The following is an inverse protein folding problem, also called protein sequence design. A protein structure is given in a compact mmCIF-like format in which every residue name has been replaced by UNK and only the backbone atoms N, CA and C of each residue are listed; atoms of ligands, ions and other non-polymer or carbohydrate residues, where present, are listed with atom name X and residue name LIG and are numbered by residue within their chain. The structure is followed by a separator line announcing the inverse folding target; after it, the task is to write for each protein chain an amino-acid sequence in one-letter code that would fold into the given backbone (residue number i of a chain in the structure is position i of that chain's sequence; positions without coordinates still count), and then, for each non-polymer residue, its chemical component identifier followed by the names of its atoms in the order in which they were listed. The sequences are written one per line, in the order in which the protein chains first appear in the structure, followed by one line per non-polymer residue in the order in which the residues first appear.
data_IF_009167740386
#
_entry.id   IF_009167740386
#
_cell.length_a   1.000
_cell.length_b   1.000
_cell.length_c   1.000
_cell.angle_alpha   90.00
_cell.angle_beta   90.00
_cell.angle_gamma   90.00
#
_symmetry.space_group_name_H-M   'P 1'
#
loop_
_entity.id
_entity.type
_entity.pdbx_description
1 polymer ?
#
# COMPACT_ATOMS: atom_id res chain seq x y z
N UNK A 1 55.46 22.06 17.90
CA UNK A 1 54.89 21.10 18.17
C UNK A 1 53.76 21.64 16.97
N UNK A 2 54.04 21.06 15.75
CA UNK A 2 53.34 21.44 14.46
C UNK A 2 52.06 20.30 14.58
N UNK A 3 50.69 20.97 14.62
CA UNK A 3 49.71 20.73 14.15
C UNK A 3 49.29 20.48 12.39
N UNK A 4 48.75 19.32 12.17
CA UNK A 4 48.90 18.85 11.03
C UNK A 4 47.29 18.94 10.33
N UNK A 5 46.77 20.37 9.76
CA UNK A 5 45.71 19.79 8.89
C UNK A 5 45.07 18.99 8.30
N UNK A 6 44.61 17.87 8.71
CA UNK A 6 44.40 16.42 8.12
C UNK A 6 43.35 15.85 8.74
N UNK A 7 42.75 16.12 9.72
CA UNK A 7 41.39 15.67 9.88
C UNK A 7 40.27 16.45 10.22
N UNK A 8 39.61 16.24 8.88
CA UNK A 8 38.41 18.00 9.07
C UNK A 8 37.57 17.34 7.94
N UNK A 9 37.41 16.36 7.07
CA UNK A 9 36.31 16.09 6.31
C UNK A 9 35.84 14.37 6.10
N UNK A 10 35.08 13.98 7.56
CA UNK A 10 34.81 12.87 7.21
C UNK A 10 33.37 13.26 8.36
N UNK A 11 32.16 13.59 8.09
CA UNK A 11 31.61 13.91 8.86
C UNK A 11 30.01 15.03 8.66
N UNK A 12 30.23 14.97 7.59
CA UNK A 12 28.92 15.87 6.84
C UNK A 12 28.35 15.56 6.21
N UNK A 13 27.95 14.63 5.30
CA UNK A 13 27.08 13.85 4.40
C UNK A 13 25.67 13.20 4.86
N UNK A 14 25.76 12.66 6.48
CA UNK A 14 24.92 12.17 6.75
C UNK A 14 23.87 12.76 7.09
N UNK A 15 24.04 13.98 7.86
CA UNK A 15 22.95 14.80 8.37
C UNK A 15 21.82 15.11 7.37
N UNK A 16 22.62 15.67 6.13
CA UNK A 16 22.04 16.69 5.33
C UNK A 16 20.35 15.89 5.17
N UNK A 17 20.46 14.51 4.09
CA UNK A 17 19.81 13.91 4.09
C UNK A 17 18.66 13.59 4.93
N UNK A 18 18.22 13.28 6.18
CA UNK A 18 17.38 13.68 7.31
C UNK A 18 16.40 14.41 7.29
N UNK A 19 17.11 16.06 7.10
CA UNK A 19 16.64 17.34 7.27
C UNK A 19 15.50 17.40 5.80
N UNK A 20 15.46 16.94 4.57
CA UNK A 20 14.59 16.76 3.47
C UNK A 20 13.33 16.63 3.75
N UNK A 21 13.40 15.11 4.19
CA UNK A 21 12.43 13.96 4.33
C UNK A 21 11.36 14.75 5.67
N UNK A 22 11.55 15.41 6.55
CA UNK A 22 10.69 15.56 7.72
C UNK A 22 9.90 17.48 7.65
N UNK A 23 10.61 17.92 6.62
CA UNK A 23 9.99 18.87 5.93
C UNK A 23 8.46 18.55 5.32
N UNK A 24 8.31 17.62 4.90
CA UNK A 24 6.42 17.82 4.08
C UNK A 24 5.89 16.77 5.11
N UNK A 25 6.39 16.13 6.02
CA UNK A 25 5.36 15.23 7.44
C UNK A 25 4.49 16.86 8.27
N UNK A 26 4.41 17.65 7.90
CA UNK A 26 3.60 18.65 9.11
C UNK A 26 2.29 19.51 8.60
N UNK A 27 1.89 18.80 7.04
CA UNK A 27 0.84 18.88 7.22
C UNK A 27 -0.33 18.20 7.99
N UNK A 28 -0.97 18.71 8.65
CA UNK A 28 -1.76 18.58 10.40
C UNK A 28 -2.86 17.27 9.31
N UNK A 29 -2.51 16.08 9.79
CA UNK A 29 -4.06 15.13 9.19
C UNK A 29 -4.88 15.35 9.70
N UNK A 30 -6.60 15.73 8.51
CA UNK A 30 -7.05 16.00 8.70
C UNK A 30 -7.97 15.21 9.96
N UNK A 31 -9.23 15.90 10.01
CA UNK A 31 -9.94 15.15 11.46
C UNK A 31 -10.34 14.00 11.29
N UNK A 32 -10.99 12.99 11.29
CA UNK A 32 -11.52 11.71 11.55
C UNK A 32 -12.68 11.69 11.50
N UNK A 33 -13.62 11.61 10.33
CA UNK A 33 -14.91 10.98 10.82
C UNK A 33 -15.19 10.78 12.16
N UNK A 34 -16.68 10.83 12.64
CA UNK A 34 -16.72 10.63 13.95
C UNK A 34 -18.06 8.85 13.70
N UNK A 35 -17.99 8.39 12.36
CA UNK A 35 -19.15 7.01 12.06
C UNK A 35 -19.21 7.23 10.80
N UNK A 36 -19.76 6.39 10.15
CA UNK A 36 -19.97 5.64 8.67
C UNK A 36 -20.56 7.44 7.81
N UNK A 37 -19.73 7.84 6.63
CA UNK A 37 -20.77 8.96 6.52
C UNK A 37 -20.44 8.55 4.86
N UNK A 38 -21.33 8.78 3.61
CA UNK A 38 -21.26 9.21 2.64
C UNK A 38 -21.07 9.83 2.39
N UNK A 39 -19.83 9.85 1.13
CA UNK A 39 -19.65 11.17 0.68
C UNK A 39 -19.67 11.46 -0.89
N UNK A 40 -19.27 12.36 -1.63
CA UNK A 40 -19.15 12.42 -3.05
C UNK A 40 -17.75 12.34 -3.09
N UNK A 41 -17.50 11.58 -4.70
CA UNK A 41 -15.75 11.04 -4.82
C UNK A 41 -16.50 11.67 -6.54
N UNK A 42 -15.77 12.55 -6.73
CA UNK A 42 -15.12 13.24 -8.05
C UNK A 42 -14.25 12.49 -8.76
N UNK A 43 -14.26 11.87 -9.52
CA UNK A 43 -13.90 10.99 -10.75
C UNK A 43 -13.27 11.80 -12.31
N UNK A 44 -11.77 11.79 -12.55
CA UNK A 44 -11.29 12.48 -13.81
C UNK A 44 -10.48 11.44 -14.04
N UNK A 45 -10.78 10.82 -15.46
CA UNK A 45 -10.16 9.86 -16.77
C UNK A 45 -8.76 10.19 -16.74
N UNK A 46 -8.41 8.97 -16.63
CA UNK A 46 -6.49 8.87 -16.85
C UNK A 46 -6.96 7.71 -18.30
N UNK A 47 -6.77 8.38 -19.60
CA UNK A 47 -7.06 7.51 -20.86
C UNK A 47 -5.42 6.87 -20.57
N UNK A 48 -4.72 7.34 -20.55
CA UNK A 48 -3.22 6.96 -21.27
C UNK A 48 -2.13 7.21 -19.83
N UNK A 49 -1.14 5.82 -19.72
CA UNK A 49 -0.41 6.03 -18.42
C UNK A 49 0.77 7.08 -18.66
N UNK A 50 1.41 7.23 -20.24
CA UNK A 50 2.56 7.72 -20.48
C UNK A 50 1.70 9.32 -21.36
N UNK A 51 2.83 10.15 -20.64
CA UNK A 51 2.16 11.77 -21.44
C UNK A 51 2.98 11.47 -22.61
N UNK A 52 3.80 11.38 -22.64
CA UNK A 52 5.30 11.31 -24.04
C UNK A 52 5.12 10.13 -25.01
N UNK A 53 4.39 9.08 -24.67
CA UNK A 53 4.07 8.66 -25.94
C UNK A 53 2.47 7.98 -25.64
N UNK A 54 1.40 8.72 -25.88
CA UNK A 54 0.16 8.30 -25.37
C UNK A 54 -0.59 6.78 -26.00
N UNK A 55 0.10 6.67 -27.00
CA UNK A 55 -0.43 5.42 -28.12
C UNK A 55 0.01 3.98 -27.23
N UNK A 56 1.20 4.27 -26.40
CA UNK A 56 1.38 3.29 -25.81
C UNK A 56 1.00 2.76 -24.29
N UNK A 57 0.32 1.50 -24.93
CA UNK A 57 -0.32 0.38 -23.90
C UNK A 57 0.31 -0.57 -23.22
N UNK A 58 1.58 -1.02 -23.39
CA UNK A 58 2.46 -2.09 -22.95
C UNK A 58 3.71 -1.35 -21.91
N UNK A 59 3.46 -2.03 -20.48
CA UNK A 59 4.59 -1.26 -19.84
C UNK A 59 5.09 -2.26 -18.60
N UNK A 60 6.65 -2.58 -19.69
CA UNK A 60 6.86 -4.50 -18.64
C UNK A 60 6.20 -5.52 -19.21
N UNK A 61 5.58 -5.88 -17.90
CA UNK A 61 4.87 -7.67 -18.29
C UNK A 61 3.35 -6.68 -17.84
N UNK A 62 2.97 -5.42 -17.95
CA UNK A 62 1.61 -5.13 -17.25
C UNK A 62 1.30 -4.28 -19.15
N UNK A 63 -0.47 -4.24 -19.19
CA UNK A 63 -0.93 -3.95 -20.11
C UNK A 63 -1.49 -3.10 -19.47
N UNK A 64 -1.70 -1.20 -19.82
CA UNK A 64 -1.99 -0.49 -19.20
C UNK A 64 -3.73 -0.41 -19.25
N UNK A 65 -4.81 -0.54 -18.45
CA UNK A 65 -6.24 -0.21 -19.12
C UNK A 65 -7.21 0.73 -19.03
N UNK A 66 -7.01 1.79 -17.98
CA UNK A 66 -7.41 2.83 -17.48
C UNK A 66 -7.20 3.63 -15.79
N UNK A 67 -7.45 4.65 -15.74
CA UNK A 67 -7.18 5.04 -14.51
C UNK A 67 -8.14 6.40 -14.33
N UNK A 68 -8.39 6.90 -13.12
CA UNK A 68 -9.17 8.00 -12.38
C UNK A 68 -8.16 8.50 -11.42
N UNK A 69 -7.88 9.96 -11.34
CA UNK A 69 -8.44 10.58 -10.54
C UNK A 69 -9.00 11.34 -9.66
N UNK A 70 -9.20 10.01 -8.25
CA UNK A 70 -10.05 10.68 -7.41
C UNK A 70 -10.36 12.24 -6.44
N UNK A 71 -11.18 12.20 -5.98
CA UNK A 71 -11.41 14.16 -5.49
C UNK A 71 -12.70 13.97 -4.53
N UNK A 72 -12.22 14.56 -3.41
CA UNK A 72 -13.55 14.66 -2.60
C UNK A 72 -13.39 16.25 -1.95
N UNK A 73 -14.53 16.36 -1.61
CA UNK A 73 -14.63 17.92 -0.70
C UNK A 73 -14.31 17.34 0.65
N UNK A 74 -14.65 16.50 0.99
CA UNK A 74 -14.52 15.56 2.44
C UNK A 74 -12.78 15.55 2.92
N UNK A 75 -12.44 16.55 3.87
CA UNK A 75 -10.72 16.86 4.35
C UNK A 75 -10.67 15.20 4.54
N UNK A 76 -11.35 14.29 5.31
CA UNK A 76 -11.14 13.15 5.50
C UNK A 76 -10.65 11.90 4.36
N UNK A 77 -10.68 12.78 3.43
CA UNK A 77 -10.65 11.45 1.80
C UNK A 77 -8.96 11.66 1.47
N UNK A 78 -8.57 10.75 1.02
CA UNK A 78 -6.97 10.62 0.83
C UNK A 78 -6.43 9.97 1.85
N UNK A 79 -5.19 9.86 1.73
CA UNK A 79 -3.95 9.16 2.47
C UNK A 79 -4.36 7.48 2.41
N UNK A 80 -4.24 6.83 1.10
CA UNK A 80 -4.62 5.97 0.99
C UNK A 80 -3.63 4.98 1.23
N UNK A 81 -3.06 3.79 1.84
CA UNK A 81 -2.28 3.06 2.39
C UNK A 81 -2.07 1.86 2.26
N UNK A 82 -3.05 1.40 1.50
CA UNK A 82 -3.61 0.38 1.39
C UNK A 82 -5.07 -0.04 0.41
N UNK A 83 -4.97 -1.09 -0.11
CA UNK A 83 -6.08 -1.67 -1.30
C UNK A 83 -6.31 -2.87 -1.45
N UNK A 84 -8.25 -2.95 -1.26
CA UNK A 84 -8.94 -4.30 -1.34
C UNK A 84 -9.43 -4.37 -2.36
N UNK A 85 -9.24 -5.12 -3.40
CA UNK A 85 -10.69 -5.58 -4.77
C UNK A 85 -11.28 -6.83 -4.11
N UNK A 86 -12.83 -6.65 -4.35
CA UNK A 86 -13.43 -7.88 -4.47
C UNK A 86 -13.31 -9.27 -5.71
N UNK A 87 -13.37 -10.32 -5.78
CA UNK A 87 -12.67 -11.33 -7.00
C UNK A 87 -13.16 -10.89 -8.18
N UNK A 88 -14.26 -10.19 -8.18
CA UNK A 88 -14.64 -9.82 -9.15
C UNK A 88 -14.59 -8.26 -9.64
N UNK A 89 -13.81 -7.22 -8.79
CA UNK A 89 -13.38 -6.57 -9.33
C UNK A 89 -14.72 -5.58 -8.79
N UNK A 90 -15.53 -5.08 -8.26
CA UNK A 90 -16.43 -4.32 -8.21
C UNK A 90 -16.94 -3.61 -7.43
N UNK A 91 -16.13 -4.12 -5.90
CA UNK A 91 -16.59 -3.86 -4.69
C UNK A 91 -15.07 -3.35 -4.56
N UNK A 92 -14.65 -2.10 -3.84
CA UNK A 92 -13.20 -1.42 -3.30
C UNK A 92 -13.36 -1.18 -1.85
N UNK A 93 -12.29 -1.40 -1.16
CA UNK A 93 -12.08 -1.19 0.18
C UNK A 93 -10.39 -0.66 0.03
N UNK A 94 -10.15 0.81 0.69
CA UNK A 94 -8.85 1.41 0.58
C UNK A 94 -8.88 2.31 2.31
N UNK A 95 -7.27 1.52 2.75
CA UNK A 95 -7.50 1.86 3.80
C UNK A 95 -6.39 3.43 4.12
N UNK A 96 -6.65 4.53 4.67
CA UNK A 96 -6.11 5.55 5.15
C UNK A 96 -5.32 5.53 6.29
N UNK A 97 -4.18 6.09 6.33
CA UNK A 97 -3.23 6.68 7.12
C UNK A 97 -3.71 7.09 8.54
N UNK A 98 -5.16 7.73 8.30
CA UNK A 98 -5.88 8.56 9.46
C UNK A 98 -6.67 7.54 10.27
N UNK A 99 -6.86 6.23 9.65
CA UNK A 99 -7.45 5.06 10.58
C UNK A 99 -8.89 4.90 10.32
N UNK A 100 -9.35 5.59 8.78
CA UNK A 100 -10.46 5.15 7.81
C UNK A 100 -10.20 4.40 6.99
N UNK A 101 -11.70 3.67 6.71
CA UNK A 101 -11.68 3.08 5.68
C UNK A 101 -12.46 3.61 4.55
N UNK A 102 -12.34 3.62 3.33
CA UNK A 102 -13.47 4.06 2.25
C UNK A 102 -13.72 2.74 1.49
N UNK A 103 -14.91 2.89 1.86
CA UNK A 103 -16.12 1.31 0.62
C UNK A 103 -16.78 2.01 -0.36
N UNK A 104 -16.37 1.71 -1.30
CA UNK A 104 -17.12 2.05 -2.79
C UNK A 104 -17.37 0.85 -3.11
N UNK A 105 -18.58 0.87 -4.65
CA UNK A 105 -18.21 0.50 -5.76
C UNK A 105 -17.53 0.87 -6.87
N UNK A 106 -16.92 0.16 -7.96
CA UNK A 106 -16.19 0.47 -8.59
C UNK A 106 -17.29 0.73 -10.07
N UNK A 107 -17.51 1.70 -10.64
CA UNK A 107 -17.61 2.01 -11.54
C UNK A 107 -16.86 1.64 -13.14
N UNK A 108 -17.64 1.21 -14.06
CA UNK A 108 -16.82 1.09 -15.01
C UNK A 108 -17.83 2.23 -16.17
N UNK A 109 -16.89 2.07 -17.64
CA UNK A 109 -18.06 2.69 -19.16
C UNK A 109 -16.76 2.17 -20.12
N UNK A 110 -17.15 1.56 -20.77
CA UNK A 110 -16.58 1.00 -22.30
C UNK A 110 -15.91 0.11 -21.49
N UNK A 111 -15.60 -0.79 -20.56
CA UNK A 111 -14.39 -1.57 -19.84
C UNK A 111 -13.41 -0.38 -19.26
N UNK A 112 -13.64 0.29 -18.78
CA UNK A 112 -12.22 1.57 -18.50
C UNK A 112 -13.03 1.95 -16.97
N UNK A 113 -12.40 2.16 -16.03
CA UNK A 113 -12.72 3.11 -15.21
C UNK A 113 -13.48 4.50 -15.27
N UNK A 114 -14.54 4.63 -14.69
CA UNK A 114 -15.00 6.11 -14.88
C UNK A 114 -15.37 6.36 -13.48
N UNK A 115 -15.34 5.91 -12.37
CA UNK A 115 -15.80 6.38 -11.11
C UNK A 115 -15.55 5.19 -10.30
N UNK A 116 -16.37 5.94 -9.25
CA UNK A 116 -16.96 5.36 -7.65
C UNK A 116 -18.73 5.53 -7.41
N UNK A 117 -19.21 4.92 -7.08
CA UNK A 117 -20.53 4.51 -6.73
C UNK A 117 -20.80 4.36 -5.01
N UNK A 118 -21.58 5.03 -4.71
CA UNK A 118 -21.90 4.56 -3.32
C UNK A 118 -20.56 4.58 -2.12
N UNK A 119 -19.50 5.92 -2.33
CA UNK A 119 -18.59 5.86 -1.62
C UNK A 119 -18.84 6.50 0.00
N UNK A 120 -18.57 5.25 0.86
CA UNK A 120 -18.56 5.70 1.76
C UNK A 120 -17.56 5.74 3.31
N UNK A 121 -17.22 6.68 3.75
CA UNK A 121 -16.14 6.65 4.65
C UNK A 121 -16.24 6.40 6.17
N UNK A 122 -15.42 5.65 6.98
CA UNK A 122 -15.66 4.70 7.88
C UNK A 122 -14.58 5.16 9.04
N UNK A 123 -14.67 5.10 10.21
CA UNK A 123 -13.35 4.83 10.96
C UNK A 123 -13.68 3.74 11.72
N UNK A 124 -12.21 3.13 11.48
CA UNK A 124 -11.67 1.79 12.22
C UNK A 124 -12.10 1.50 13.46
N UNK A 125 -13.03 0.67 14.11
CA UNK A 125 -13.28 0.89 15.73
C UNK A 125 -12.62 -0.28 16.77
N UNK A 126 -11.75 0.08 17.54
CA UNK A 126 -11.65 -1.40 18.20
C UNK A 126 -12.56 -2.00 19.20
N UNK A 127 -12.24 -3.41 19.45
CA UNK A 127 -13.66 -3.80 20.40
C UNK A 127 -14.15 -3.39 21.72
N UNK A 128 -13.93 -2.48 22.43
CA UNK A 128 -13.82 -1.83 23.31
C UNK A 128 -14.24 -0.17 22.86
N UNK A 129 -14.48 -0.57 21.35
CA UNK A 129 -15.66 0.92 21.10
C UNK A 129 -14.83 1.99 20.89
N UNK A 130 -13.57 2.58 21.01
CA UNK A 130 -13.10 3.26 20.42
C UNK A 130 -12.35 3.34 18.95
N UNK A 131 -12.41 4.67 18.93
CA UNK A 131 -11.98 4.29 17.40
C UNK A 131 -10.64 4.96 17.44
N UNK A 132 -9.87 4.14 16.54
CA UNK A 132 -8.77 3.35 16.36
C UNK A 132 -7.53 4.46 16.54
N UNK A 133 -7.77 5.81 14.99
CA UNK A 133 -7.43 7.24 15.62
C UNK A 133 -6.82 7.92 17.25
N UNK A 134 -7.89 7.44 17.96
CA UNK A 134 -8.13 8.04 19.19
C UNK A 134 -7.35 6.81 20.08
N UNK A 135 -6.59 6.09 19.96
CA UNK A 135 -5.66 5.16 19.94
C UNK A 135 -4.50 5.14 19.95
N UNK A 136 -3.39 4.01 20.82
CA UNK A 136 -2.27 4.10 20.25
C UNK A 136 -1.73 3.56 19.54
N UNK A 137 -2.99 2.85 18.23
CA UNK A 137 -2.86 2.66 16.91
C UNK A 137 -3.54 3.13 15.84
N UNK A 138 -3.30 4.56 16.06
CA UNK A 138 -3.53 5.52 15.18
C UNK A 138 -3.01 5.78 13.73
N UNK A 139 -1.58 5.22 14.00
CA UNK A 139 -0.79 5.21 12.22
C UNK A 139 -1.09 3.85 11.12
N UNK A 140 -2.12 4.05 10.53
CA UNK A 140 -1.65 2.66 9.49
C UNK A 140 -1.56 3.05 8.58
N UNK A 141 -0.62 1.69 8.58
CA UNK A 141 0.12 1.69 7.05
C UNK A 141 -0.17 0.44 6.08
N UNK A 142 -0.68 -0.69 6.32
CA UNK A 142 -1.10 -1.80 5.71
C UNK A 142 -2.28 -1.87 5.94
N UNK A 143 -3.09 -2.82 4.42
CA UNK A 143 -3.99 -3.72 4.40
C UNK A 143 -4.34 -4.88 3.94
N UNK A 144 -4.91 -5.97 4.79
CA UNK A 144 -5.12 -7.41 3.87
C UNK A 144 -6.31 -7.89 4.24
N UNK A 145 -7.46 -7.99 3.79
CA UNK A 145 -8.56 -8.85 4.00
C UNK A 145 -8.34 -9.89 2.86
N UNK A 146 -8.72 -11.28 3.83
CA UNK A 146 -9.04 -12.57 3.38
C UNK A 146 -10.43 -13.13 4.09
N UNK A 147 -11.83 -13.65 3.15
CA UNK A 147 -12.86 -13.90 3.91
C UNK A 147 -13.60 -13.03 4.69
N UNK A 148 -13.92 -13.26 6.17
CA UNK A 148 -14.29 -12.26 6.84
C UNK A 148 -13.29 -11.76 7.66
N UNK A 149 -12.28 -11.31 7.79
CA UNK A 149 -10.91 -10.93 8.63
C UNK A 149 -10.16 -10.48 7.36
N UNK A 150 -10.43 -8.87 7.96
CA UNK A 150 -9.03 -7.61 7.76
C UNK A 150 -8.04 -7.47 8.87
N UNK A 151 -6.99 -6.91 7.94
CA UNK A 151 -5.57 -7.40 9.00
C UNK A 151 -5.35 -5.36 8.77
N UNK A 152 -4.92 -4.71 10.02
CA UNK A 152 -4.28 -3.65 9.47
C UNK A 152 -3.17 -3.56 10.36
N UNK A 153 -1.93 -3.08 9.63
CA UNK A 153 -0.50 -2.30 10.22
C UNK A 153 -0.57 -1.21 10.70
N UNK A 154 0.46 -1.39 11.76
CA UNK A 154 0.32 -0.05 12.79
C UNK A 154 1.71 0.28 12.44
N UNK A 155 2.44 1.35 12.28
CA UNK A 155 3.48 1.56 12.14
C UNK A 155 3.90 2.13 13.73
N UNK A 156 3.73 3.06 14.60
CA UNK A 156 4.48 3.65 15.71
C UNK A 156 4.69 2.56 16.16
N UNK A 157 3.52 2.17 16.66
CA UNK A 157 3.17 0.27 18.08
C UNK A 157 4.04 -0.87 17.21
N UNK A 158 4.02 -0.81 15.82
CA UNK A 158 4.01 -2.15 15.36
C UNK A 158 3.36 -2.93 15.72
N UNK A 159 2.02 -3.07 15.38
CA UNK A 159 0.83 -3.51 15.74
C UNK A 159 0.30 -4.19 14.59
N UNK A 160 -0.19 -5.64 14.41
CA UNK A 160 -1.02 -5.99 13.55
C UNK A 160 -2.51 -5.75 14.62
N UNK A 161 -3.69 -5.63 13.86
CA UNK A 161 -5.17 -5.50 14.74
C UNK A 161 -5.44 -6.13 13.19
N UNK A 162 -6.41 -7.46 13.98
CA UNK A 162 -7.21 -8.17 12.79
C UNK A 162 -8.53 -7.39 13.51
N UNK A 163 -9.18 -6.92 12.62
CA UNK A 163 -10.97 -7.04 12.23
C UNK A 163 -11.82 -8.11 12.05
N UNK A 164 -13.09 -7.86 12.18
CA UNK A 164 -13.96 -8.78 11.57
C UNK A 164 -14.48 -8.06 10.40
N UNK A 165 -15.01 -8.48 9.00
CA UNK A 165 -15.91 -8.42 8.33
C UNK A 165 -16.81 -9.05 8.46
N UNK A 166 -18.34 -7.93 8.02
CA UNK A 166 -19.64 -8.28 8.59
C UNK A 166 -19.65 -8.92 6.62
N UNK A 167 -20.90 -9.70 6.37
CA UNK A 167 -21.55 -9.98 5.17
C UNK A 167 -22.00 -8.94 4.55
N UNK A 168 -22.27 -8.05 5.02
CA UNK A 168 -22.10 -6.90 3.91
C UNK A 168 -20.94 -5.79 3.77
N UNK A 169 -20.10 -6.55 3.91
CA UNK A 169 -18.94 -5.89 3.71
C UNK A 169 -18.03 -4.80 4.63
N UNK A 170 -19.04 -4.40 5.92
CA UNK A 170 -18.11 -3.48 6.84
C UNK A 170 -16.91 -4.07 7.87
N UNK A 171 -16.03 -3.27 8.02
CA UNK A 171 -15.05 -3.46 9.00
C UNK A 171 -15.88 -3.11 10.43
N UNK A 172 -15.72 -4.25 10.94
CA UNK A 172 -16.16 -3.97 12.48
C UNK A 172 -14.51 -4.06 13.67
N UNK A 173 -14.80 -3.75 14.67
CA UNK A 173 -14.30 -4.04 16.22
C UNK A 173 -13.34 -5.07 15.98
N UNK A 174 -11.88 -4.54 15.59
CA UNK A 174 -10.75 -5.01 15.36
C UNK A 174 -9.83 -4.58 17.07
N UNK A 175 -9.19 -6.25 17.49
CA UNK A 175 -8.36 -6.09 18.36
C UNK A 175 -6.49 -6.47 17.75
N UNK A 176 -5.72 -6.05 18.64
CA UNK A 176 -4.37 -6.36 18.20
C UNK A 176 -4.20 -8.21 18.26
N UNK A 177 -3.42 -8.57 17.15
CA UNK A 177 -2.65 -10.15 17.29
C UNK A 177 -1.82 -10.08 18.09
N UNK A 178 -0.83 -11.40 18.23
CA UNK A 178 0.52 -11.51 18.48
C UNK A 178 1.02 -11.26 17.66
N UNK A 179 2.38 -10.62 17.56
CA UNK A 179 3.43 -10.09 16.28
C UNK A 179 4.31 -10.56 17.12
N UNK A 180 5.82 -11.26 16.08
CA UNK A 180 6.94 -11.61 16.93
C UNK A 180 7.90 -10.57 17.26
N UNK A 181 8.39 -10.60 18.27
CA UNK A 181 9.45 -9.40 18.68
C UNK A 181 10.09 -8.85 18.11
N UNK A 182 10.55 -9.30 16.51
CA UNK A 182 11.16 -8.64 15.43
C UNK A 182 10.44 -7.52 15.04
N UNK A 183 9.46 -7.72 14.75
CA UNK A 183 8.29 -7.20 14.47
C UNK A 183 8.32 -5.61 15.16
N UNK A 184 8.16 -5.62 16.75
CA UNK A 184 8.14 -4.87 17.49
C UNK A 184 9.57 -3.95 17.96
N UNK A 185 11.00 -4.60 17.50
CA UNK A 185 12.35 -4.11 17.20
C UNK A 185 12.47 -3.40 15.69
N UNK A 186 11.26 -3.32 15.08
CA UNK A 186 11.29 -2.41 13.58
C UNK A 186 11.59 -0.66 14.07
N UNK A 187 12.42 -0.17 13.34
CA UNK A 187 12.35 1.50 13.59
C UNK A 187 11.45 2.23 14.04
N UNK A 188 10.76 3.39 14.62
CA UNK A 188 9.36 4.02 14.68
C UNK A 188 8.56 4.43 13.68
N UNK A 189 9.84 4.59 12.64
CA UNK A 189 9.43 5.30 11.05
C UNK A 189 9.66 4.22 10.41
N UNK A 190 9.30 3.19 10.40
CA UNK A 190 9.44 1.56 9.38
C UNK A 190 8.53 0.78 10.03
N UNK A 191 7.18 0.80 9.66
CA UNK A 191 6.40 0.07 10.38
C UNK A 191 6.40 -1.26 9.09
N UNK A 192 5.22 -1.93 9.35
CA UNK A 192 4.77 -3.44 8.30
C UNK A 192 3.90 -2.07 6.90
N UNK A 193 4.44 -1.77 6.13
CA UNK A 193 3.76 -0.86 5.10
C UNK A 193 3.13 -1.81 3.99
N UNK A 194 3.43 -3.15 4.12
CA UNK A 194 2.79 -4.21 2.86
C UNK A 194 2.36 -5.15 4.23
N UNK A 195 1.16 -5.99 4.02
CA UNK A 195 0.43 -6.90 4.30
C UNK A 195 -0.20 -7.83 3.33
N UNK A 196 -0.24 -8.82 3.44
CA UNK A 196 -1.15 -9.91 2.27
C UNK A 196 -1.71 -11.34 3.13
N UNK A 197 -2.52 -12.08 2.42
CA UNK A 197 -3.15 -12.87 2.89
C UNK A 197 -2.18 -14.14 2.25
N UNK A 198 -1.35 -14.76 1.85
CA UNK A 198 -1.26 -16.04 1.24
C UNK A 198 -2.57 -17.18 0.70
N UNK A 199 -2.52 -17.22 -1.00
CA UNK A 199 -3.83 -18.45 -0.61
C UNK A 199 -3.57 -19.49 0.06
N UNK A 200 -4.79 -20.51 -0.07
CA UNK A 200 -4.42 -21.74 0.82
C UNK A 200 -3.89 -22.66 0.44
N UNK A 201 -4.10 -22.89 -0.67
CA UNK A 201 -3.41 -23.69 -1.74
C UNK A 201 -1.78 -23.93 -2.30
N UNK A 202 -1.59 -22.31 -1.30
CA UNK A 202 0.08 -22.02 -2.05
C UNK A 202 0.96 -22.51 -0.91
N UNK A 203 1.95 -22.53 -0.65
CA UNK A 203 3.22 -22.83 0.50
C UNK A 203 2.79 -22.51 1.45
N UNK A 204 2.49 -21.07 1.86
CA UNK A 204 2.55 -20.49 2.58
C UNK A 204 1.09 -20.78 3.43
N UNK A 205 0.35 -21.37 2.91
CA UNK A 205 -1.24 -21.91 3.58
C UNK A 205 -1.83 -21.21 4.13
N UNK A 206 -2.36 -19.65 3.53
CA UNK A 206 -3.31 -18.86 3.85
C UNK A 206 -2.27 -17.75 5.44
N UNK A 207 -1.34 -18.31 5.25
CA UNK A 207 -0.56 -16.76 5.90
C UNK A 207 -0.81 -15.82 5.95
N UNK A 208 -0.72 -15.12 7.04
CA UNK A 208 -0.95 -13.37 7.03
C UNK A 208 1.15 -13.31 7.55
N UNK A 209 1.32 -12.52 5.96
CA UNK A 209 2.68 -12.02 5.53
C UNK A 209 2.79 -10.29 6.25
N UNK A 210 3.76 -10.05 6.42
CA UNK A 210 4.02 -8.55 6.34
C UNK A 210 5.52 -8.11 5.99
N UNK A 211 5.45 -6.93 5.65
CA UNK A 211 7.00 -6.51 5.02
C UNK A 211 7.00 -4.59 5.45
N UNK A 212 8.28 -4.63 5.79
CA UNK A 212 8.32 -2.90 6.86
C UNK A 212 8.89 -2.97 5.02
N UNK A 213 8.93 -1.36 5.33
CA UNK A 213 9.57 -0.23 4.24
C UNK A 213 10.81 -0.59 4.17
N UNK A 214 11.78 -0.85 4.85
CA UNK A 214 13.13 -1.54 4.44
C UNK A 214 13.16 -2.52 4.34
N UNK A 215 12.10 -3.19 4.05
CA UNK A 215 12.82 -5.23 3.17
C UNK A 215 12.38 -5.96 4.25
N UNK A 216 12.68 -5.80 5.33
CA UNK A 216 12.26 -6.79 6.30
C UNK A 216 10.73 -7.46 6.25
N UNK A 217 10.62 -8.58 6.15
CA UNK A 217 9.33 -9.43 6.00
C UNK A 217 9.59 -10.84 6.95
N UNK A 218 7.90 -11.12 7.18
CA UNK A 218 7.79 -11.53 8.24
C UNK A 218 6.81 -12.72 7.94
N UNK A 219 6.39 -13.81 8.11
CA UNK A 219 5.35 -14.83 7.97
C UNK A 219 4.77 -14.56 9.35
N UNK A 220 3.73 -14.43 9.37
CA UNK A 220 3.04 -13.82 10.44
C UNK A 220 2.32 -14.61 11.50
N UNK A 221 1.54 -15.50 10.72
CA UNK A 221 0.87 -16.60 10.79
C UNK A 221 0.76 -17.38 10.33
N UNK A 222 0.78 -18.82 10.46
CA UNK A 222 0.63 -20.73 10.44
C UNK A 222 2.07 -21.43 10.76
N UNK A 223 2.17 -22.48 10.47
CA UNK A 223 3.09 -23.08 10.58
C UNK A 223 4.38 -22.74 10.56
N UNK A 224 4.68 -22.07 9.39
CA UNK A 224 5.95 -21.68 8.65
C UNK A 224 6.64 -20.01 9.13
N UNK A 225 5.91 -19.83 10.44
CA UNK A 225 6.39 -18.60 10.95
C UNK A 225 7.75 -18.37 11.05
N UNK A 226 8.37 -16.76 10.50
CA UNK A 226 9.58 -16.39 10.51
C UNK A 226 9.77 -15.61 9.64
N UNK A 227 11.06 -14.93 10.26
CA UNK A 227 11.80 -13.82 9.28
C UNK A 227 12.32 -13.82 8.16
N UNK A 228 12.42 -13.29 7.17
CA UNK A 228 12.86 -13.24 5.61
C UNK A 228 13.64 -12.09 5.07
N UNK A 229 14.33 -11.46 4.42
CA UNK A 229 14.70 -10.45 3.71
C UNK A 229 14.19 -10.12 2.14
N UNK A 230 13.70 -8.94 1.88
CA UNK A 230 13.51 -8.51 0.52
C UNK A 230 14.85 -7.61 0.03
N UNK A 231 15.30 -7.39 -0.94
CA UNK A 231 16.34 -7.49 -1.20
C UNK A 231 16.03 -6.02 -1.80
N UNK A 232 15.91 -4.56 -1.36
CA UNK A 232 15.72 -3.62 -1.83
C UNK A 232 17.19 -2.93 -2.66
N UNK A 233 16.66 -2.28 -3.69
CA UNK A 233 17.24 -1.47 -4.91
C UNK A 233 16.97 -0.72 -5.07
N UNK A 234 18.05 -0.19 -6.12
CA UNK A 234 17.32 1.96 -6.54
C UNK A 234 16.56 2.64 -6.08
N UNK A 235 17.00 2.62 -4.58
CA UNK A 235 16.50 3.78 -3.21
C UNK A 235 15.04 3.40 -3.19
N UNK A 236 14.21 2.25 -3.80
CA UNK A 236 12.82 1.96 -3.53
C UNK A 236 12.80 1.50 -2.49
N UNK A 237 11.44 1.72 -1.65
CA UNK A 237 11.14 1.03 -0.52
C UNK A 237 9.52 0.05 -0.65
N UNK A 238 9.52 -0.78 0.19
CA UNK A 238 8.42 -1.53 0.12
C UNK A 238 6.96 -0.66 0.69
N UNK A 239 6.15 -0.76 -0.34
CA UNK A 239 4.48 0.12 0.13
C UNK A 239 3.39 -1.09 -0.09
N UNK A 240 3.40 -2.00 -0.60
CA UNK A 240 1.90 -3.09 -0.45
C UNK A 240 2.78 -4.40 -1.14
N UNK A 241 1.61 -5.45 -0.82
CA UNK A 241 2.02 -6.66 -0.94
C UNK A 241 0.31 -7.14 -1.15
N UNK A 242 0.46 -7.75 -2.63
CA UNK A 242 -0.57 -8.87 -2.96
C UNK A 242 -0.10 -10.34 -3.32
N UNK A 243 -0.94 -10.79 -3.02
CA UNK A 243 -0.67 -12.58 -3.03
C UNK A 243 -1.60 -12.87 -4.85
N UNK A 244 -0.81 -13.15 -5.91
CA UNK A 244 -1.17 -13.95 -7.05
C UNK A 244 -2.26 -14.55 -6.99
N UNK A 245 -3.25 -15.31 -7.54
CA UNK A 245 -4.01 -16.74 -7.88
C UNK A 245 -3.45 -18.09 -7.55
N UNK A 246 -1.92 -18.19 -8.19
CA UNK A 246 -0.67 -18.90 -7.99
C UNK A 246 -0.31 -18.96 -6.63
N UNK A 247 0.00 -17.95 -5.89
CA UNK A 247 0.09 -18.28 -4.77
C UNK A 247 1.63 -17.13 -4.80
N UNK A 248 2.29 -16.62 -6.12
CA UNK A 248 3.42 -15.81 -5.91
C UNK A 248 2.68 -14.33 -5.33
N UNK A 249 3.77 -13.83 -4.87
CA UNK A 249 3.46 -12.49 -4.19
C UNK A 249 4.19 -11.45 -5.20
N UNK A 250 3.14 -10.07 -5.26
CA UNK A 250 3.46 -9.16 -5.73
C UNK A 250 3.73 -8.11 -5.06
N UNK A 251 5.20 -7.44 -5.13
CA UNK A 251 5.05 -5.87 -4.10
C UNK A 251 5.17 -4.76 -4.68
N UNK A 252 4.33 -4.05 -4.20
CA UNK A 252 4.39 -2.58 -5.07
C UNK A 252 5.86 -1.98 -3.57
N UNK A 253 6.51 -1.14 -4.72
CA UNK A 253 7.43 0.13 -4.55
C UNK A 253 7.32 1.05 -4.94
N UNK A 254 7.76 2.00 -3.81
CA UNK A 254 8.08 3.59 -4.33
C UNK A 254 9.28 3.62 -4.04
N UNK A 255 9.13 5.04 -4.93
CA UNK A 255 10.80 6.05 -4.51
C UNK A 255 10.20 7.23 -4.80
N UNK A 256 11.21 8.17 -3.65
CA UNK A 256 10.82 9.81 -3.88
C UNK A 256 12.35 10.13 -4.98
N UNK A 257 12.39 10.75 -5.72
CA UNK A 257 13.25 11.79 -6.00
C UNK A 257 13.27 13.11 -5.48
N UNK A 258 14.73 13.55 -5.52
CA UNK A 258 15.05 15.06 -5.29
C UNK A 258 14.32 15.63 -5.64
N UNK A 259 13.99 15.67 -7.54
CA UNK A 259 13.31 16.29 -8.26
C UNK A 259 11.90 16.41 -8.07
N UNK A 260 11.18 15.61 -6.84
CA UNK A 260 9.84 16.04 -6.81
C UNK A 260 9.17 15.06 -7.74
N UNK A 261 9.73 13.16 -8.06
CA UNK A 261 8.58 12.98 -8.73
C UNK A 261 9.08 11.61 -7.95
N UNK A 262 7.40 10.52 -8.02
CA UNK A 262 7.72 9.31 -7.46
C UNK A 262 7.97 8.45 -8.35
N UNK A 263 8.40 7.49 -7.71
CA UNK A 263 8.98 6.19 -9.02
C UNK A 263 7.80 5.23 -8.27
N UNK A 264 7.50 4.36 -9.55
CA UNK A 264 6.33 2.95 -8.50
C UNK A 264 6.83 1.74 -9.72
N UNK A 265 7.60 0.71 -8.75
CA UNK A 265 8.05 -0.45 -9.38
C UNK A 265 6.64 -1.61 -8.67
N UNK A 266 7.01 -2.56 -9.50
CA UNK A 266 6.19 -3.81 -8.92
C UNK A 266 7.02 -5.25 -9.80
N UNK A 267 7.34 -6.03 -8.38
CA UNK A 267 8.20 -7.39 -8.81
C UNK A 267 7.20 -8.05 -8.09
N UNK A 268 7.51 -9.45 -8.95
CA UNK A 268 7.08 -11.01 -8.77
C UNK A 268 8.05 -11.39 -8.03
N UNK A 269 7.57 -12.16 -6.71
CA UNK A 269 8.36 -13.04 -6.10
C UNK A 269 7.61 -14.37 -6.14
N UNK A 270 8.29 -15.83 -6.60
CA UNK A 270 7.81 -16.65 -6.26
C UNK A 270 7.11 -17.40 -5.25
N UNK A 271 6.33 -18.06 -5.02
CA UNK A 271 5.74 -18.44 -3.62
C UNK A 271 6.60 -19.03 -2.91
N UNK A 272 7.10 -20.46 -3.51
CA UNK A 272 8.16 -21.01 -3.09
C UNK A 272 9.55 -20.15 -1.97
N UNK A 273 9.63 -19.28 -2.62
CA UNK A 273 10.39 -18.35 -1.98
C UNK A 273 10.38 -17.80 -1.16
N UNK A 274 9.44 -17.41 -0.79
CA UNK A 274 8.55 -16.80 0.96
C UNK A 274 8.98 -18.03 2.05
N UNK A 275 10.49 -17.95 2.84
CA UNK A 275 10.47 -18.58 3.67
C UNK A 275 11.19 -18.22 4.99
N UNK A 276 11.02 -18.52 5.96
CA UNK A 276 11.99 -18.39 7.19
C UNK A 276 13.43 -18.11 6.50
N UNK A 277 14.32 -17.36 6.92
CA UNK A 277 16.02 -17.11 6.74
C UNK A 277 16.13 -16.53 5.09
N UNK A 278 15.40 -16.92 4.54
CA UNK A 278 15.71 -16.30 2.95
C UNK A 278 15.84 -14.88 2.98
N UNK A 279 16.32 -14.78 1.98
CA UNK A 279 16.44 -13.41 1.18
C UNK A 279 16.62 -13.46 -0.62
N UNK A 280 15.80 -12.90 -0.57
CA UNK A 280 14.66 -12.96 -2.16
C UNK A 280 14.66 -11.53 -2.72
N UNK A 281 14.61 -11.39 -4.14
CA UNK A 281 14.85 -10.41 -4.86
C UNK A 281 13.50 -10.01 -6.06
N UNK A 282 13.20 -10.99 -6.73
CA UNK A 282 11.67 -10.93 -7.28
C UNK A 282 12.31 -10.49 -8.40
N UNK A 283 11.27 -10.49 -9.97
CA UNK A 283 11.48 -10.27 -11.04
C UNK A 283 10.15 -8.52 -11.07
N UNK A 284 11.11 -7.74 -12.28
CA UNK A 284 10.72 -6.71 -11.86
C UNK A 284 9.76 -6.46 -13.44
N UNK A 285 8.55 -6.41 -12.98
CA UNK A 285 7.58 -6.43 -14.12
C UNK A 285 6.78 -5.14 -14.58
N UNK A 286 7.00 -4.12 -13.42
CA UNK A 286 7.19 -2.57 -14.48
C UNK A 286 7.88 -1.48 -13.11
N UNK A 287 8.31 -0.75 -13.59
CA UNK A 287 8.83 0.35 -13.23
C UNK A 287 8.74 1.69 -14.23
N UNK A 288 8.01 2.19 -13.45
CA UNK A 288 7.40 4.02 -13.86
C UNK A 288 8.83 4.44 -14.49
N UNK A 289 8.45 5.32 -15.84
CA UNK A 289 9.10 6.79 -16.21
C UNK A 289 8.70 7.73 -15.74
N UNK A 290 9.74 8.85 -15.94
CA UNK A 290 8.88 10.22 -15.49
C UNK A 290 7.53 11.00 -15.95
N UNK A 291 7.57 9.72 -17.46
CA UNK A 291 6.09 10.45 -18.16
C UNK A 291 4.89 9.76 -17.84
N UNK A 292 4.98 8.77 -17.08
CA UNK A 292 3.92 8.21 -16.59
C UNK A 292 3.08 8.64 -15.44
N UNK A 293 1.64 8.61 -15.42
CA UNK A 293 0.99 9.21 -14.32
C UNK A 293 0.61 8.52 -13.38
N UNK A 294 1.50 8.42 -12.82
CA UNK A 294 2.02 7.38 -10.91
C UNK A 294 1.62 8.82 -10.30
N UNK A 295 1.97 8.67 -9.04
CA UNK A 295 1.91 9.44 -8.00
C UNK A 295 2.40 8.64 -6.82
N UNK A 296 2.78 8.59 -5.34
CA UNK A 296 3.29 8.21 -4.75
C UNK A 296 2.00 6.89 -4.33
N UNK A 297 2.09 5.47 -5.13
CA UNK A 297 1.50 4.55 -5.02
C UNK A 297 2.20 3.90 -4.14
N UNK A 298 0.33 3.07 -2.98
CA UNK A 298 0.93 2.56 -1.98
C UNK A 298 -0.08 1.55 -1.64
N UNK A 299 -0.93 1.55 -2.83
CA UNK A 299 -1.88 0.34 -2.44
C UNK A 299 -1.61 0.19 -3.45
N UNK A 300 -2.31 -1.64 -3.40
CA UNK A 300 -1.96 -2.52 -4.70
C UNK A 300 -3.31 -3.84 -4.19
N UNK A 301 -3.92 -4.02 -4.91
CA UNK A 301 -4.73 -4.56 -5.18
C UNK A 301 -5.07 -5.99 -6.84
N UNK A 302 -5.62 -7.37 -6.38
CA UNK A 302 -5.71 -8.25 -7.74
C UNK A 302 -7.12 -8.79 -7.43
N UNK A 303 -7.83 -8.70 -8.73
CA UNK A 303 -8.84 -9.45 -9.09
C UNK A 303 -8.73 -10.00 -10.23
N UNK A 304 -9.85 -10.81 -10.79
CA UNK A 304 -9.90 -11.21 -12.09
C UNK A 304 -11.22 -10.39 -13.03
N UNK A 305 -10.77 -10.38 -14.22
CA UNK A 305 -11.65 -9.90 -15.34
C UNK A 305 -11.98 -10.98 -16.15
N UNK A 306 -13.23 -11.51 -16.40
CA UNK A 306 -13.02 -13.27 -17.03
C UNK A 306 -11.72 -13.85 -17.00
N UNK A 307 -11.10 -13.58 -18.01
CA UNK A 307 -9.14 -14.67 -17.82
C UNK A 307 -8.13 -13.90 -17.23
N UNK A 308 -8.47 -12.35 -17.35
CA UNK A 308 -7.45 -11.80 -17.03
C UNK A 308 -7.25 -11.37 -15.39
N UNK A 309 -5.85 -11.26 -15.18
CA UNK A 309 -5.40 -10.81 -13.75
C UNK A 309 -5.44 -9.27 -13.46
N UNK A 310 -5.97 -8.63 -12.98
CA UNK A 310 -6.31 -7.24 -12.96
C UNK A 310 -5.43 -6.89 -11.99
N UNK A 311 -4.59 -5.68 -12.17
CA UNK A 311 -3.92 -5.07 -11.14
C UNK A 311 -4.46 -3.73 -10.83
N UNK A 312 -4.87 -3.34 -9.71
CA UNK A 312 -5.40 -2.25 -9.05
C UNK A 312 -4.09 -1.56 -8.10
N UNK A 313 -3.72 -0.43 -8.51
CA UNK A 313 -3.03 0.17 -7.66
C UNK A 313 -3.94 1.81 -7.62
N UNK A 314 -3.14 1.93 -5.97
CA UNK A 314 -4.14 3.58 -5.29
C UNK A 314 -3.09 3.91 -5.04
N UNK A 315 -2.65 5.69 -5.05
CA UNK A 315 -2.14 6.49 -4.33
C UNK A 315 -2.14 7.12 -3.13
N UNK A 316 -1.28 7.25 -2.30
CA UNK A 316 -1.56 8.08 -1.28
C UNK A 316 -1.15 9.74 -1.65
N UNK A 317 -2.28 10.56 -1.52
CA UNK A 317 -2.35 12.21 -1.57
C UNK A 317 -1.34 12.97 -0.72
N UNK A 318 -1.16 12.15 0.72
CA UNK A 318 -0.47 12.82 1.89
C UNK A 318 -1.69 13.97 2.37
N UNK A 319 -2.50 13.99 1.78
CA UNK A 319 -3.78 15.16 2.05
C UNK A 319 -2.60 16.62 1.95
N UNK A 320 -2.12 16.48 0.36
CA UNK A 320 -1.27 17.59 0.11
C UNK A 320 -1.91 17.97 -1.09
N UNK A 321 -2.04 19.50 -1.62
CA UNK A 321 -2.74 19.84 -2.57
C UNK A 321 -2.10 19.51 -3.88
N UNK A 322 -0.82 19.57 -3.54
CA UNK A 322 0.52 19.14 -4.91
C UNK A 322 0.70 17.17 -5.51
N UNK A 323 -0.32 16.49 -4.38
CA UNK A 323 -0.21 14.79 -4.70
C UNK A 323 -1.77 15.02 -5.72
N UNK A 324 -1.94 13.92 -5.91
CA UNK A 324 -3.36 12.98 -6.16
C UNK A 324 -3.06 11.80 -6.08
N UNK A 325 -4.93 11.83 -5.17
CA UNK A 325 -5.10 10.29 -4.99
C UNK A 325 -5.64 9.20 -6.52
N UNK A 326 -4.77 8.96 -7.38
CA UNK A 326 -5.24 8.10 -8.61
C UNK A 326 -5.06 6.34 -7.89
N UNK A 327 -6.20 6.02 -8.92
CA UNK A 327 -6.86 4.56 -8.92
C UNK A 327 -6.46 4.17 -10.18
N UNK A 328 -5.24 3.35 -10.70
CA UNK A 328 -4.77 2.60 -11.70
C UNK A 328 -5.02 1.44 -12.45
N UNK A 329 -5.51 0.82 -13.24
CA UNK A 329 -5.19 -0.35 -13.78
C UNK A 329 -4.94 -1.35 -14.37
N UNK A 330 -4.46 -2.34 -14.35
CA UNK A 330 -3.57 -2.94 -15.67
C UNK A 330 -3.68 -4.39 -15.66
N UNK A 331 -3.52 -5.15 -16.50
CA UNK A 331 -4.06 -6.34 -17.16
C UNK A 331 -2.24 -7.01 -16.78
N UNK A 332 -2.06 -8.29 -16.05
CA UNK A 332 -0.65 -8.75 -16.14
C UNK A 332 -1.01 -9.65 -17.11
N UNK A 333 0.02 -9.35 -18.09
CA UNK A 333 0.49 -10.05 -19.27
C UNK A 333 0.97 -11.27 -19.05
N UNK A 334 0.36 -12.57 -19.12
CA UNK A 334 1.37 -14.00 -18.98
C UNK A 334 2.66 -13.79 -19.85
#
# INVERSE_FOLDING_TARGET
MRLTRRNFLIGGGAAAATLACTGVALAQRPQALRGATSIDVEARPISRLSTTDPDRSRFGALMFRSGVELRSRVPAFGGFSGLWRSPEGQDLIALADNAQVLKARVETSDGRLSGLSNPVLSPLILSNGVPLRRSRYYDTESFALAGNAAYVGVERNHAVIKFERTETGSIIRGAPIPVPQAVKDLPSNGGLEALGVAPRHSPLNGALVGIAEGGSGFILTGPRQGAFEVALSGGYSVTDLAFLPDGDALILERRFSLFGFFGCRLRRIEAGALKAGARVDGDVLYESEASHQVDNMEGLAIHREGRDTVLSLISDDNFSSLQKTVLLEFSLLG
#
